data_IF_780079861904
#
_entry.id   IF_780079861904
#
_cell.length_a   1.000
_cell.length_b   1.000
_cell.length_c   1.000
_cell.angle_alpha   90.00
_cell.angle_beta   90.00
_cell.angle_gamma   90.00
#
_symmetry.space_group_name_H-M   'P 1'
#
loop_
_entity.id
_entity.type
_entity.pdbx_description
1 polymer ?
#
# COMPACT_ATOMS: atom_id res chain seq x y z
N UNK A 1 15.15 20.73 16.88
CA UNK A 1 15.50 20.44 15.35
C UNK A 1 14.11 19.52 15.48
N UNK A 2 13.20 19.81 15.38
CA UNK A 2 11.38 19.31 14.94
C UNK A 2 11.62 17.73 14.30
N UNK A 3 11.51 16.67 14.87
CA UNK A 3 11.30 15.46 14.10
C UNK A 3 9.97 15.93 12.91
N UNK A 4 10.95 15.92 11.16
CA UNK A 4 10.01 15.39 9.91
C UNK A 4 9.30 14.54 11.17
N UNK A 5 7.74 14.75 10.27
CA UNK A 5 6.62 13.95 10.30
C UNK A 5 7.04 13.09 9.85
N UNK A 6 7.28 11.44 10.02
CA UNK A 6 7.57 10.40 9.22
C UNK A 6 6.25 10.21 8.71
N UNK A 7 5.72 10.53 7.64
CA UNK A 7 4.58 9.97 7.15
C UNK A 7 4.64 9.12 5.96
N UNK A 8 4.36 7.98 5.88
CA UNK A 8 4.52 6.79 5.23
C UNK A 8 2.66 6.97 4.47
N UNK A 9 3.37 6.66 3.28
CA UNK A 9 1.80 6.71 2.05
C UNK A 9 2.34 4.82 1.97
N UNK A 10 1.15 4.43 2.04
CA UNK A 10 0.71 2.92 1.82
C UNK A 10 -0.32 2.76 0.76
N UNK A 11 -0.36 2.20 -0.23
CA UNK A 11 -1.45 1.56 -1.42
C UNK A 11 -1.05 0.32 -1.80
N UNK A 12 -2.39 -0.37 -2.29
CA UNK A 12 -2.50 -1.51 -3.18
C UNK A 12 -3.64 -1.20 -4.03
N UNK A 13 -3.01 -2.06 -5.14
CA UNK A 13 -4.09 -2.32 -6.09
C UNK A 13 -4.55 -3.52 -7.17
N UNK A 14 -3.89 -4.19 -6.26
CA UNK A 14 -3.23 -5.56 -6.56
C UNK A 14 -4.88 -7.02 -6.39
N UNK A 15 -5.76 -6.07 -5.32
CA UNK A 15 -7.52 -6.77 -5.07
C UNK A 15 -8.56 -6.23 -6.22
N UNK A 16 -9.21 -6.57 -5.84
CA UNK A 16 -10.96 -6.08 -6.02
C UNK A 16 -10.93 -4.71 -5.70
N UNK A 17 -9.52 -4.16 -5.68
CA UNK A 17 -9.79 -2.40 -4.60
C UNK A 17 -8.88 -2.09 -5.41
N UNK A 18 -9.15 -0.64 -4.72
CA UNK A 18 -8.34 0.32 -4.93
C UNK A 18 -7.80 0.84 -3.17
N UNK A 19 -6.97 0.71 -2.88
CA UNK A 19 -6.68 1.17 -1.21
C UNK A 19 -5.53 1.71 -0.92
N UNK A 20 -5.79 2.74 0.02
CA UNK A 20 -4.48 3.29 0.70
C UNK A 20 -4.57 3.40 1.89
N UNK A 21 -3.25 4.45 2.73
CA UNK A 21 -3.58 4.59 4.13
C UNK A 21 -2.34 5.49 3.96
N UNK A 22 -2.42 6.70 5.19
CA UNK A 22 -1.54 7.15 5.70
C UNK A 22 -0.71 7.18 7.17
N UNK A 23 0.54 6.72 7.42
CA UNK A 23 1.07 6.28 8.57
C UNK A 23 1.47 7.32 8.98
N UNK A 24 1.71 7.77 10.47
CA UNK A 24 2.71 8.11 11.35
C UNK A 24 3.41 7.53 11.95
N UNK A 25 4.52 7.31 12.19
CA UNK A 25 4.67 5.81 13.06
C UNK A 25 4.21 4.93 12.73
N UNK A 26 3.46 4.15 13.66
CA UNK A 26 2.49 3.18 13.95
C UNK A 26 0.94 3.24 13.66
N UNK A 27 0.47 4.77 13.62
CA UNK A 27 -0.37 5.08 13.68
C UNK A 27 -1.22 5.52 12.20
N UNK A 28 -2.55 4.93 11.75
CA UNK A 28 -3.32 5.36 10.85
C UNK A 28 -3.89 6.90 10.24
N UNK A 29 -3.64 7.67 9.99
CA UNK A 29 -4.05 9.45 10.07
C UNK A 29 -5.27 9.35 8.61
N UNK A 30 -5.00 8.34 8.32
CA UNK A 30 -5.77 8.79 7.04
C UNK A 30 -6.32 7.24 6.12
N UNK A 31 -7.05 7.18 5.76
CA UNK A 31 -7.16 5.69 5.15
C UNK A 31 -8.46 5.93 3.99
N UNK A 32 -8.03 4.90 2.51
CA UNK A 32 -9.06 4.73 1.43
C UNK A 32 -9.42 4.01 0.88
N UNK A 33 -10.63 3.30 0.95
CA UNK A 33 -10.82 2.04 -0.14
C UNK A 33 -11.81 2.11 -0.93
N UNK A 34 -11.60 1.65 -1.99
CA UNK A 34 -12.21 1.84 -3.05
C UNK A 34 -12.77 0.09 -3.50
N UNK A 35 -14.13 -0.01 -3.38
CA UNK A 35 -14.27 -1.60 -3.88
C UNK A 35 -14.51 -1.39 -5.19
N UNK A 36 -13.60 -1.71 -6.30
CA UNK A 36 -13.79 -1.82 -7.89
C UNK A 36 -13.00 -2.96 -8.43
N UNK A 37 -13.81 -3.54 -9.65
CA UNK A 37 -13.35 -4.54 -10.52
C UNK A 37 -12.19 -4.06 -11.70
N UNK A 38 -12.40 -3.10 -11.83
CA UNK A 38 -11.59 -2.19 -12.71
C UNK A 38 -11.00 -0.44 -12.95
N UNK A 39 -10.69 -0.46 -13.47
CA UNK A 39 -9.96 1.53 -13.14
C UNK A 39 -9.52 2.17 -12.18
N UNK A 40 -8.67 0.91 -11.55
CA UNK A 40 -7.82 0.98 -10.67
C UNK A 40 -6.95 2.28 -10.87
N UNK A 41 -5.97 2.35 -12.06
CA UNK A 41 -4.65 3.07 -12.87
C UNK A 41 -5.44 4.09 -12.55
N UNK A 42 -6.47 4.75 -13.12
CA UNK A 42 -7.48 5.69 -13.04
C UNK A 42 -7.82 6.29 -11.60
N UNK A 43 -7.99 5.79 -10.71
CA UNK A 43 -9.07 6.20 -9.44
C UNK A 43 -7.32 6.04 -8.26
N UNK A 44 -6.23 5.80 -8.68
CA UNK A 44 -4.91 5.85 -7.77
C UNK A 44 -4.74 7.09 -7.62
N UNK A 45 -4.16 7.85 -8.25
CA UNK A 45 -3.74 9.69 -8.48
C UNK A 45 -5.14 10.30 -7.28
N UNK A 46 -5.89 10.23 -7.66
CA UNK A 46 -6.97 10.75 -6.54
C UNK A 46 -7.51 10.30 -5.19
N UNK A 47 -7.61 9.00 -5.30
CA UNK A 47 -7.31 8.88 -4.14
C UNK A 47 -6.07 8.90 -3.17
N UNK A 48 -4.49 9.17 -3.52
CA UNK A 48 -3.77 9.46 -2.67
C UNK A 48 -3.69 10.85 -2.32
N UNK A 49 -4.37 11.73 -3.32
CA UNK A 49 -4.57 13.25 -2.85
C UNK A 49 -5.27 13.30 -1.59
N UNK A 50 -6.94 12.55 -1.77
CA UNK A 50 -7.66 12.69 -0.74
C UNK A 50 -6.82 12.24 0.70
N UNK A 51 -6.15 11.17 0.43
CA UNK A 51 -5.34 10.86 1.91
C UNK A 51 -4.35 11.79 2.27
N UNK A 52 -3.67 12.52 1.26
CA UNK A 52 -2.54 13.90 1.79
C UNK A 52 -3.63 14.60 2.91
N UNK A 53 -4.83 15.10 1.86
CA UNK A 53 -5.74 16.01 2.47
C UNK A 53 -6.14 15.47 3.67
N UNK A 54 -6.51 14.57 3.99
CA UNK A 54 -7.13 13.81 5.23
C UNK A 54 -6.44 14.08 5.98
N UNK A 55 -4.79 13.70 6.09
CA UNK A 55 -3.70 13.82 6.76
C UNK A 55 -3.43 14.94 7.32
N UNK A 56 -3.82 16.35 6.02
CA UNK A 56 -3.95 17.34 6.44
C UNK A 56 -1.90 17.94 5.69
N UNK A 57 -1.40 16.89 4.98
CA UNK A 57 0.14 17.08 4.60
C UNK A 57 0.02 17.41 2.87
N UNK A 58 0.74 17.69 2.52
CA UNK A 58 1.17 18.01 1.25
C UNK A 58 2.19 16.53 0.96
N UNK A 59 2.89 16.40 -0.47
CA UNK A 59 3.48 15.26 -1.33
C UNK A 59 4.75 15.31 -0.36
N UNK A 60 5.32 16.69 -0.08
CA UNK A 60 6.48 16.99 0.35
C UNK A 60 6.82 16.40 2.18
N UNK A 61 5.87 15.96 2.69
CA UNK A 61 5.81 15.57 4.04
C UNK A 61 5.39 13.95 3.90
N UNK A 62 5.93 13.08 2.88
CA UNK A 62 5.99 11.69 2.25
C UNK A 62 7.25 11.67 2.70
N UNK A 63 7.71 10.70 3.66
CA UNK A 63 8.92 10.09 3.94
C UNK A 63 9.37 8.43 3.12
N UNK A 64 8.38 7.98 3.08
CA UNK A 64 8.36 6.46 2.66
C UNK A 64 7.11 5.85 1.93
N UNK A 65 7.20 5.33 0.51
CA UNK A 65 6.05 4.64 0.43
C UNK A 65 6.10 3.61 0.49
N UNK A 66 4.86 2.78 1.17
CA UNK A 66 4.67 1.01 1.09
C UNK A 66 3.74 0.42 -0.32
N UNK A 67 4.45 -0.60 -0.42
CA UNK A 67 3.29 -0.76 -1.84
C UNK A 67 3.14 -2.41 -1.76
N UNK A 68 2.01 -2.27 -2.39
CA UNK A 68 1.53 -4.01 -2.35
C UNK A 68 2.35 -4.75 -3.68
N UNK A 69 2.89 -5.62 -3.47
CA UNK A 69 3.96 -6.20 -4.85
C UNK A 69 3.24 -7.58 -5.02
N UNK A 70 2.02 -7.77 -4.48
CA UNK A 70 1.22 -9.05 -4.92
C UNK A 70 1.52 -10.22 -3.99
N UNK A 71 1.37 -11.56 -3.97
CA UNK A 71 0.63 -11.85 -5.64
C UNK A 71 -0.60 -11.29 -5.49
N UNK A 72 -0.98 -11.18 -6.54
CA UNK A 72 -2.57 -10.31 -6.75
C UNK A 72 -3.30 -10.58 -8.16
N UNK A 73 -4.09 -9.95 -8.80
CA UNK A 73 -4.04 -9.39 -10.07
C UNK A 73 -2.82 -8.71 -10.41
N UNK A 74 -2.93 -9.14 -11.77
CA UNK A 74 -1.21 -9.11 -12.79
C UNK A 74 -1.32 -7.62 -12.82
N UNK A 75 -2.54 -6.96 -13.54
CA UNK A 75 -2.65 -5.54 -13.84
C UNK A 75 -2.76 -5.07 -12.73
N UNK A 76 -3.49 -4.86 -11.47
CA UNK A 76 -3.49 -4.50 -10.59
C UNK A 76 -2.51 -4.09 -9.74
N UNK A 77 -1.15 -4.77 -9.24
CA UNK A 77 0.07 -5.21 -8.95
C UNK A 77 1.11 -4.55 -10.06
N UNK A 78 0.66 -4.50 -11.19
CA UNK A 78 1.39 -3.36 -12.08
C UNK A 78 1.21 -1.98 -12.17
N UNK A 79 0.00 -1.72 -11.82
CA UNK A 79 -0.23 -0.57 -11.59
C UNK A 79 0.66 0.57 -10.46
N UNK A 80 0.31 -0.38 -9.06
CA UNK A 80 1.00 0.06 -7.74
C UNK A 80 2.36 0.29 -7.60
N UNK A 81 2.92 -0.94 -8.25
CA UNK A 81 4.68 -0.76 -7.98
C UNK A 81 4.85 0.31 -9.17
N UNK A 82 4.47 0.75 -10.47
CA UNK A 82 4.70 2.00 -11.27
C UNK A 82 4.44 2.96 -10.81
N UNK A 83 3.22 3.55 -10.23
CA UNK A 83 2.62 4.28 -9.59
C UNK A 83 4.04 4.67 -8.10
N UNK A 84 4.07 3.57 -7.39
CA UNK A 84 5.25 4.14 -5.95
C UNK A 84 6.37 4.39 -6.85
N UNK A 85 7.10 3.51 -7.92
CA UNK A 85 8.64 3.64 -8.32
C UNK A 85 8.57 5.30 -9.03
N UNK A 86 7.51 5.57 -9.52
CA UNK A 86 7.19 7.10 -9.99
C UNK A 86 6.88 7.93 -8.99
N UNK A 87 6.55 8.16 -7.89
CA UNK A 87 6.38 8.80 -6.96
C UNK A 87 7.64 8.80 -5.99
N UNK A 88 8.29 7.28 -5.72
CA UNK A 88 9.84 7.64 -4.98
C UNK A 88 11.30 8.23 -5.51
N UNK A 89 10.68 8.16 -7.04
CA UNK A 89 11.76 8.86 -8.10
C UNK A 89 11.50 10.46 -7.70
N UNK A 90 10.18 10.91 -7.87
CA UNK A 90 9.93 12.07 -7.82
C UNK A 90 9.54 12.88 -6.34
N UNK A 91 9.84 12.16 -5.51
CA UNK A 91 9.99 12.68 -4.45
C UNK A 91 11.48 12.36 -3.69
N UNK A 92 12.03 11.70 -4.00
CA UNK A 92 12.98 11.50 -3.45
C UNK A 92 12.95 10.28 -1.86
N UNK A 93 12.30 9.43 -2.10
CA UNK A 93 12.08 8.51 -0.48
C UNK A 93 12.07 7.29 -1.19
N UNK A 94 12.45 6.23 -0.29
CA UNK A 94 12.78 4.70 -0.79
C UNK A 94 10.93 4.41 -0.77
N UNK A 95 11.05 3.26 -2.01
CA UNK A 95 9.74 2.59 -1.65
C UNK A 95 10.27 1.27 -1.15
N UNK A 96 8.96 0.57 -0.66
CA UNK A 96 8.95 -0.49 -0.04
C UNK A 96 7.43 -1.37 -0.35
N UNK A 97 8.09 -2.90 -1.22
CA UNK A 97 7.17 -3.58 -1.04
C UNK A 97 6.49 -4.40 -0.33
N UNK A 98 5.35 -4.63 -0.13
CA UNK A 98 5.14 -5.43 0.78
C UNK A 98 4.24 -6.87 -0.05
N UNK A 99 4.21 -7.78 0.19
CA UNK A 99 3.59 -8.94 -0.82
C UNK A 99 2.57 -9.07 0.21
N UNK A 100 1.21 -9.60 -0.75
CA UNK A 100 -0.20 -10.07 -0.31
C UNK A 100 -0.06 -11.11 1.25
N UNK A 101 1.34 -11.51 1.01
CA UNK A 101 1.31 -13.24 1.81
C UNK A 101 1.84 -12.65 3.30
N UNK A 102 2.86 -11.32 3.24
CA UNK A 102 3.28 -10.52 4.36
C UNK A 102 1.94 -9.82 5.10
N UNK A 103 1.09 -9.67 4.50
CA UNK A 103 0.03 -8.32 4.99
C UNK A 103 -1.15 -9.60 5.64
N UNK A 104 -0.96 -10.98 5.53
CA UNK A 104 -1.93 -11.74 5.72
C UNK A 104 -1.24 -12.30 7.43
N UNK A 105 0.08 -12.39 7.42
CA UNK A 105 0.27 -13.15 8.39
C UNK A 105 0.17 -11.66 9.82
N UNK A 106 0.10 -12.69 11.30
CA UNK A 106 -0.11 -11.85 12.18
C UNK A 106 0.18 -10.54 12.13
N UNK A 107 0.07 -9.19 12.50
CA UNK A 107 1.07 -7.91 12.43
C UNK A 107 1.68 -7.78 13.52
N UNK A 108 1.20 -8.43 15.13
CA UNK A 108 1.52 -8.67 16.05
C UNK A 108 3.24 -9.58 16.02
N UNK A 109 3.08 -11.14 15.19
CA UNK A 109 4.40 -11.65 15.45
C UNK A 109 3.44 -12.75 16.15
N UNK A 110 2.51 -12.85 17.14
CA UNK A 110 2.26 -13.38 17.98
C UNK A 110 1.20 -14.66 17.86
N UNK A 111 0.98 -15.35 16.39
CA UNK A 111 1.20 -17.01 16.56
C UNK A 111 2.27 -17.60 17.18
N UNK A 112 1.51 -18.22 18.20
CA UNK A 112 2.70 -19.11 18.93
C UNK A 112 3.23 -20.53 18.04
N UNK A 113 2.67 -20.22 16.71
CA UNK A 113 3.40 -21.30 15.99
C UNK A 113 4.29 -20.21 14.47
N UNK A 114 5.54 -20.97 15.03
CA UNK A 114 6.76 -20.50 14.12
C UNK A 114 6.70 -20.63 12.64
N UNK A 115 5.72 -21.32 12.22
CA UNK A 115 5.02 -21.35 10.28
C UNK A 115 3.41 -21.00 10.32
N UNK A 116 3.10 -19.78 9.75
CA UNK A 116 2.14 -19.95 9.34
C UNK A 116 2.27 -20.29 7.83
N UNK A 117 1.33 -20.77 7.48
CA UNK A 117 0.89 -21.48 6.19
C UNK A 117 -0.10 -20.20 6.04
N UNK A 118 0.24 -19.72 4.60
CA UNK A 118 -0.53 -18.59 4.13
C UNK A 118 -0.73 -18.94 2.45
N UNK A 119 -1.81 -19.19 1.98
CA UNK A 119 -2.29 -19.44 0.77
C UNK A 119 -3.23 -18.39 0.36
N UNK A 120 -3.34 -17.85 -0.96
CA UNK A 120 -4.08 -16.86 -1.55
C UNK A 120 -4.72 -18.02 -2.97
N UNK A 121 -6.06 -17.62 -3.32
CA UNK A 121 -6.47 -18.83 -4.38
C UNK A 121 -6.28 -17.99 -5.80
N UNK A 122 -5.46 -18.70 -6.57
CA UNK A 122 -4.54 -18.36 -7.95
C UNK A 122 -6.32 -18.53 -9.31
N UNK A 123 -5.58 -17.63 -9.85
CA UNK A 123 -6.32 -17.68 -11.48
C UNK A 123 -6.38 -18.92 -11.92
N UNK A 124 -7.52 -19.36 -12.45
CA UNK A 124 -6.99 -21.15 -12.55
C UNK A 124 -6.81 -22.36 -11.80
N UNK A 125 -6.66 -22.21 -10.67
CA UNK A 125 -6.91 -23.24 -9.97
C UNK A 125 -5.64 -23.70 -8.95
N UNK A 126 -4.49 -23.00 -8.95
CA UNK A 126 -3.61 -23.17 -9.00
C UNK A 126 -2.83 -23.02 -7.29
N UNK A 127 -3.41 -23.49 -6.26
CA UNK A 127 -2.94 -23.01 -4.57
C UNK A 127 -2.15 -24.32 -4.84
#
# INVERSE_FOLDING_TARGET
MGSARDLTLAFDTAGAHCAGAMLSGDRIVAERFLSMARGQAEALMPMLEDLLAGAGAGWDAVSLIAVGVGPGNFTGTRVSVAAARGLALALRVPARGVSAFETMRDPAGLSDHPQELVSIEAPRGAA
#
